data_IF_563500569525
#
_entry.id   IF_563500569525
#
_cell.length_a   1.000
_cell.length_b   1.000
_cell.length_c   1.000
_cell.angle_alpha   90.00
_cell.angle_beta   90.00
_cell.angle_gamma   90.00
#
_symmetry.space_group_name_H-M   'P 1'
#
loop_
_entity.id
_entity.type
_entity.pdbx_description
1 polymer ?
#
# COMPACT_ATOMS: atom_id res chain seq x y z
N UNK A 1 -6.88 22.33 -23.07
CA UNK A 1 -5.33 21.95 -22.47
C UNK A 1 -5.02 23.59 -21.87
N UNK A 2 -4.01 23.44 -21.06
CA UNK A 2 -3.72 24.53 -21.04
C UNK A 2 -2.60 25.17 -21.46
N UNK A 3 -2.57 26.77 -21.59
CA UNK A 3 -1.75 27.50 -22.89
C UNK A 3 -0.60 27.07 -21.99
N UNK A 4 0.31 26.80 -23.55
CA UNK A 4 1.81 27.02 -23.23
C UNK A 4 2.51 28.15 -22.61
N UNK A 5 1.84 29.12 -22.22
CA UNK A 5 2.59 30.64 -21.78
C UNK A 5 2.39 30.24 -19.95
N UNK A 6 1.67 29.68 -19.59
CA UNK A 6 0.87 29.17 -18.33
C UNK A 6 2.24 28.28 -18.07
N UNK A 7 2.16 26.88 -18.97
CA UNK A 7 3.21 26.00 -18.69
C UNK A 7 4.84 26.75 -18.05
N UNK A 8 5.16 27.86 -19.50
CA UNK A 8 6.44 28.08 -18.92
C UNK A 8 6.35 29.15 -18.32
N UNK A 9 5.58 29.54 -17.35
CA UNK A 9 5.76 30.65 -16.59
C UNK A 9 5.94 29.44 -15.11
N UNK A 10 4.56 28.88 -14.88
CA UNK A 10 5.01 27.87 -13.62
C UNK A 10 6.54 27.37 -13.94
N UNK A 11 6.97 27.05 -14.89
CA UNK A 11 8.17 26.29 -14.63
C UNK A 11 9.22 27.16 -14.42
N UNK A 12 9.50 28.46 -14.74
CA UNK A 12 10.15 29.69 -14.54
C UNK A 12 9.93 29.94 -12.44
N UNK A 13 8.51 30.18 -12.25
CA UNK A 13 8.36 30.23 -11.07
C UNK A 13 8.77 29.07 -10.11
N UNK A 14 8.81 27.46 -10.34
CA UNK A 14 9.65 26.15 -9.81
C UNK A 14 10.85 26.88 -9.92
N UNK A 15 11.77 27.09 -10.83
CA UNK A 15 13.42 27.44 -11.07
C UNK A 15 13.68 28.30 -10.41
N UNK A 16 12.78 29.32 -9.47
CA UNK A 16 13.23 30.77 -9.26
C UNK A 16 12.93 30.68 -7.41
N UNK A 17 11.92 29.73 -7.28
CA UNK A 17 11.58 29.78 -5.94
C UNK A 17 12.86 28.71 -5.56
N UNK A 18 13.15 29.48 -3.57
CA UNK A 18 14.43 29.06 -2.82
C UNK A 18 14.30 27.07 -2.59
N UNK A 19 12.94 26.68 -2.36
CA UNK A 19 12.59 25.58 -2.53
C UNK A 19 11.79 24.90 -2.94
N UNK A 20 11.32 24.28 -3.51
CA UNK A 20 10.02 23.21 -4.35
C UNK A 20 10.06 21.87 -3.85
N UNK A 21 8.83 21.67 -3.42
CA UNK A 21 8.44 20.60 -3.05
C UNK A 21 7.63 19.88 -4.56
N UNK A 22 7.64 18.88 -5.01
CA UNK A 22 6.80 18.23 -6.02
C UNK A 22 6.64 17.08 -5.79
N UNK A 23 5.42 16.62 -5.18
CA UNK A 23 4.97 15.85 -4.99
C UNK A 23 3.89 15.17 -5.88
N UNK A 24 3.76 14.04 -6.00
CA UNK A 24 2.43 12.91 -6.47
C UNK A 24 1.91 12.26 -6.00
N UNK A 25 0.65 11.70 -5.97
CA UNK A 25 0.31 10.46 -5.38
C UNK A 25 -0.26 9.35 -6.35
N UNK A 26 -0.77 8.48 -6.07
CA UNK A 26 -0.64 7.13 -6.59
C UNK A 26 -1.58 7.01 -7.94
N UNK A 27 -2.68 8.07 -8.31
CA UNK A 27 -3.05 8.50 -9.63
C UNK A 27 -2.55 8.54 -10.45
N UNK A 28 -1.40 8.93 -10.82
CA UNK A 28 -0.57 9.39 -12.02
C UNK A 28 0.16 7.84 -12.50
N UNK A 29 0.08 7.24 -11.93
CA UNK A 29 0.61 5.47 -12.22
C UNK A 29 -0.54 4.37 -12.47
N UNK A 30 -1.66 4.94 -11.66
CA UNK A 30 -3.07 4.05 -12.13
C UNK A 30 -3.39 3.70 -13.54
N UNK A 31 -2.57 4.31 -14.45
CA UNK A 31 -3.31 4.56 -16.21
C UNK A 31 -2.30 3.42 -16.64
N UNK A 32 -2.51 3.48 -18.33
CA UNK A 32 -1.70 2.36 -19.21
C UNK A 32 0.03 3.39 -18.87
N UNK A 33 0.73 3.02 -19.00
CA UNK A 33 1.97 3.30 -19.15
C UNK A 33 1.91 4.13 -17.44
N UNK A 34 1.46 4.60 -17.21
CA UNK A 34 1.51 5.40 -15.51
C UNK A 34 2.73 5.44 -15.27
N UNK A 35 4.05 4.32 -15.07
CA UNK A 35 5.54 4.96 -14.66
C UNK A 35 6.18 5.87 -15.21
N UNK A 36 5.59 6.06 -16.45
CA UNK A 36 6.12 6.81 -17.76
C UNK A 36 5.84 8.53 -16.97
N UNK A 37 4.91 8.51 -16.59
CA UNK A 37 4.20 9.99 -15.83
C UNK A 37 5.10 10.06 -14.81
N UNK A 38 4.95 8.99 -14.09
CA UNK A 38 5.60 9.44 -12.69
C UNK A 38 7.07 9.55 -12.76
N UNK A 39 7.88 9.41 -13.95
CA UNK A 39 9.38 9.09 -14.37
C UNK A 39 9.28 10.24 -14.51
N UNK A 40 8.55 11.25 -15.85
CA UNK A 40 8.12 12.65 -15.58
C UNK A 40 8.46 13.41 -14.69
N UNK A 41 7.07 13.21 -13.64
CA UNK A 41 7.15 14.24 -12.45
C UNK A 41 8.97 14.22 -12.00
N UNK A 42 9.14 12.90 -11.57
CA UNK A 42 10.14 12.56 -10.93
C UNK A 42 11.31 13.62 -11.73
N UNK A 43 11.57 13.93 -12.92
CA UNK A 43 12.60 14.35 -13.53
C UNK A 43 12.72 16.04 -13.05
N UNK A 44 11.29 16.34 -12.45
CA UNK A 44 11.24 18.14 -12.47
C UNK A 44 11.95 18.46 -11.19
N UNK A 45 12.14 17.77 -10.45
CA UNK A 45 13.23 18.49 -9.39
C UNK A 45 14.35 18.25 -9.49
N UNK A 46 15.05 17.29 -10.38
CA UNK A 46 16.15 17.54 -11.13
C UNK A 46 16.75 18.70 -11.87
N UNK A 47 15.61 18.93 -13.10
CA UNK A 47 15.28 19.84 -13.83
C UNK A 47 15.50 21.74 -13.55
N UNK A 48 14.77 21.25 -12.16
CA UNK A 48 14.82 22.51 -11.69
C UNK A 48 15.44 22.78 -10.54
N UNK A 49 16.89 21.85 -10.04
CA UNK A 49 17.97 22.06 -9.35
C UNK A 49 17.18 21.71 -7.83
N UNK A 50 16.10 21.22 -7.54
CA UNK A 50 15.75 21.01 -5.96
C UNK A 50 15.97 19.80 -5.78
N UNK A 51 17.03 18.62 -6.45
CA UNK A 51 16.73 17.56 -5.82
C UNK A 51 17.80 17.48 -4.31
N UNK A 52 17.77 16.85 -3.48
CA UNK A 52 19.04 16.83 -2.45
C UNK A 52 19.03 18.15 -1.69
N UNK A 53 17.88 19.17 -1.94
CA UNK A 53 17.74 20.52 -1.20
C UNK A 53 16.74 20.39 0.52
N UNK A 54 17.55 21.32 1.00
CA UNK A 54 16.17 20.96 2.62
C UNK A 54 14.83 21.88 1.81
N UNK A 55 14.17 20.96 2.48
CA UNK A 55 12.80 21.17 2.04
C UNK A 55 11.89 21.16 0.54
N UNK A 56 12.73 20.53 0.33
CA UNK A 56 12.47 19.50 -1.62
C UNK A 56 12.47 18.14 -1.65
N UNK A 57 12.31 17.43 -2.59
CA UNK A 57 12.03 16.03 -2.46
C UNK A 57 12.23 15.23 -3.82
N UNK A 58 12.21 13.92 -4.20
CA UNK A 58 12.83 13.53 -5.62
C UNK A 58 11.42 13.73 -6.33
N UNK A 59 10.39 14.19 -6.08
CA UNK A 59 9.14 14.26 -6.63
C UNK A 59 8.30 13.35 -6.65
N UNK A 60 8.77 12.33 -5.59
CA UNK A 60 7.60 11.03 -5.28
C UNK A 60 6.99 11.51 -4.38
N UNK A 61 5.47 10.40 -3.62
CA UNK A 61 4.97 10.26 -2.22
C UNK A 61 6.11 10.05 -1.77
N UNK A 62 6.17 11.30 -0.08
CA UNK A 62 6.41 11.03 0.79
C UNK A 62 6.42 9.93 1.25
N UNK A 63 6.93 8.63 0.72
CA UNK A 63 6.06 7.30 1.62
C UNK A 63 7.63 6.72 2.27
N UNK A 64 6.99 5.80 3.66
CA UNK A 64 8.12 5.45 3.80
C UNK A 64 8.28 6.02 5.74
N UNK A 65 8.18 5.27 6.22
CA UNK A 65 8.80 5.80 8.39
C UNK A 65 9.35 4.55 8.52
N UNK A 66 10.61 5.09 9.23
CA UNK A 66 11.78 4.24 10.04
C UNK A 66 10.71 3.81 11.39
N UNK A 67 9.73 4.41 11.78
CA UNK A 67 8.58 4.54 12.88
C UNK A 67 7.49 3.89 12.68
N UNK A 68 7.51 2.75 11.83
CA UNK A 68 5.98 1.92 11.95
C UNK A 68 6.27 0.90 13.07
N UNK A 69 4.70 0.45 13.13
CA UNK A 69 4.09 -0.39 14.50
C UNK A 69 4.83 -1.87 13.73
N UNK A 70 4.95 -2.65 14.28
CA UNK A 70 5.62 -4.36 13.91
C UNK A 70 3.94 -5.16 13.28
N UNK A 71 4.41 -6.04 12.31
CA UNK A 71 3.34 -6.30 11.38
C UNK A 71 2.77 -7.83 12.68
N UNK A 72 2.02 -8.28 12.58
CA UNK A 72 1.65 -9.59 13.02
C UNK A 72 2.81 -10.85 12.59
N UNK A 73 3.25 -11.51 13.44
CA UNK A 73 3.87 -12.89 12.64
C UNK A 73 3.07 -13.37 11.58
N UNK A 74 3.32 -13.63 10.21
CA UNK A 74 2.39 -14.33 8.99
C UNK A 74 3.66 -15.66 9.19
N UNK A 75 2.90 -16.76 8.65
CA UNK A 75 3.49 -17.76 8.60
C UNK A 75 4.20 -18.36 7.07
N UNK A 76 4.70 -19.01 6.76
CA UNK A 76 5.23 -19.39 5.46
C UNK A 76 3.77 -19.30 4.12
N UNK A 77 4.08 -19.02 3.03
CA UNK A 77 3.17 -19.54 2.15
C UNK A 77 3.02 -20.09 1.59
N UNK A 78 2.95 -21.61 1.28
CA UNK A 78 3.10 -22.42 0.51
C UNK A 78 2.84 -22.41 -0.92
N UNK A 79 1.66 -21.26 -1.57
CA UNK A 79 1.33 -20.44 -2.87
C UNK A 79 2.45 -19.64 -3.38
N UNK A 80 2.91 -20.18 -4.17
CA UNK A 80 3.91 -19.11 -4.79
C UNK A 80 3.09 -18.58 -6.51
N UNK A 81 1.87 -18.84 -6.68
CA UNK A 81 1.62 -18.64 -8.07
C UNK A 81 0.46 -17.41 -7.62
N UNK A 82 0.74 -16.30 -7.83
CA UNK A 82 0.26 -14.96 -8.04
C UNK A 82 0.03 -14.34 -9.43
N UNK A 83 -1.35 -13.09 -9.38
CA UNK A 83 -1.64 -12.63 -10.57
C UNK A 83 -1.46 -10.81 -10.31
N UNK A 84 -1.69 -9.95 -11.17
CA UNK A 84 -1.69 -8.80 -11.13
C UNK A 84 -2.90 -8.57 -10.66
N UNK A 85 -3.10 -7.25 -9.34
CA UNK A 85 -4.23 -7.34 -8.79
C UNK A 85 -5.61 -7.16 -9.41
N UNK A 86 -5.43 -6.17 -10.47
CA UNK A 86 -6.20 -5.93 -11.82
C UNK A 86 -6.91 -7.12 -12.37
N UNK A 87 -6.38 -7.79 -11.94
CA UNK A 87 -6.70 -8.87 -13.45
C UNK A 87 -7.57 -10.18 -12.59
N UNK A 88 -8.47 -10.16 -11.39
CA UNK A 88 -8.96 -10.80 -10.69
C UNK A 88 -10.16 -11.15 -11.27
N UNK A 89 -10.87 -10.37 -11.99
CA UNK A 89 -11.89 -10.64 -12.79
C UNK A 89 -11.65 -11.48 -13.86
N UNK A 90 -10.81 -11.37 -14.36
CA UNK A 90 -10.31 -12.49 -15.63
C UNK A 90 -10.11 -13.67 -15.55
N UNK A 91 -9.41 -14.01 -13.99
CA UNK A 91 -9.17 -14.98 -13.23
C UNK A 91 -10.02 -15.56 -13.17
N UNK A 92 -11.09 -15.17 -12.51
CA UNK A 92 -12.49 -15.82 -11.95
C UNK A 92 -13.19 -16.11 -13.73
N UNK A 93 -13.34 -15.62 -14.41
CA UNK A 93 -13.87 -15.65 -16.17
C UNK A 93 -13.73 -16.50 -16.80
N UNK A 94 -12.25 -16.13 -16.81
CA UNK A 94 -11.44 -17.03 -17.96
C UNK A 94 -10.55 -17.46 -17.33
N UNK A 95 -9.57 -18.22 -16.14
CA UNK A 95 -8.50 -18.75 -16.00
C UNK A 95 -7.98 -19.44 -16.70
N UNK A 96 -8.30 -20.06 -17.39
CA UNK A 96 -7.51 -20.76 -18.60
C UNK A 96 -6.79 -19.40 -20.01
N UNK A 97 -7.10 -18.56 -20.14
CA UNK A 97 -6.39 -17.62 -20.50
C UNK A 97 -5.31 -16.80 -19.70
N UNK A 98 -5.14 -16.51 -18.53
CA UNK A 98 -4.25 -16.39 -17.26
C UNK A 98 -2.94 -16.96 -17.61
N UNK A 99 -2.10 -16.57 -18.39
CA UNK A 99 -0.87 -17.59 -18.98
C UNK A 99 0.68 -16.05 -17.97
N UNK A 100 1.69 -16.76 -17.51
CA UNK A 100 2.45 -15.85 -17.42
C UNK A 100 3.35 -14.63 -18.65
N UNK A 101 3.28 -15.30 -19.66
CA UNK A 101 3.22 -14.55 -20.88
C UNK A 101 2.19 -13.47 -21.28
N UNK A 102 1.27 -13.83 -21.33
CA UNK A 102 0.14 -12.81 -21.80
C UNK A 102 -0.87 -11.80 -20.69
N UNK A 103 -0.64 -12.09 -19.41
CA UNK A 103 -1.43 -11.51 -18.34
C UNK A 103 -0.71 -11.99 -17.17
N UNK A 104 0.72 -11.79 -17.07
CA UNK A 104 1.30 -11.78 -15.89
C UNK A 104 1.56 -12.62 -14.31
N UNK A 105 0.93 -14.12 -14.73
CA UNK A 105 0.73 -15.05 -13.80
C UNK A 105 2.39 -14.93 -13.23
N UNK A 106 2.81 -15.02 -12.20
CA UNK A 106 3.84 -15.93 -11.50
C UNK A 106 4.02 -16.86 -10.94
N UNK A 107 4.66 -17.85 -10.76
CA UNK A 107 4.82 -18.58 -10.04
C UNK A 107 3.96 -19.89 -10.48
N UNK A 108 3.58 -19.73 -11.62
CA UNK A 108 3.01 -20.64 -12.98
C UNK A 108 3.07 -20.23 -13.96
N UNK A 109 3.19 -21.67 -15.33
CA UNK A 109 3.21 -20.92 -16.64
C UNK A 109 2.00 -20.25 -17.06
N UNK A 110 0.74 -20.71 -16.35
CA UNK A 110 -0.93 -20.58 -16.15
C UNK A 110 -1.31 -20.54 -14.87
N UNK A 111 -2.74 -20.17 -14.98
CA UNK A 111 -3.33 -20.99 -13.38
C UNK A 111 -4.12 -21.98 -14.28
N UNK A 112 -4.24 -22.75 -12.55
CA UNK A 112 -4.35 -24.01 -13.02
C UNK A 112 -6.05 -24.37 -12.26
N UNK A 113 -6.36 -23.23 -11.86
CA UNK A 113 -8.03 -23.16 -11.57
C UNK A 113 -7.99 -21.51 -11.53
N UNK A 114 -9.49 -21.20 -11.53
CA UNK A 114 -10.06 -19.70 -11.70
C UNK A 114 -10.17 -19.80 -9.55
N UNK A 115 -10.20 -18.47 -9.60
CA UNK A 115 -11.13 -17.77 -7.99
C UNK A 115 -12.17 -18.20 -7.70
N UNK A 116 -12.92 -19.18 -6.94
CA UNK A 116 -13.84 -19.65 -6.47
C UNK A 116 -14.30 -19.29 -4.92
N UNK A 117 -13.44 -18.47 -4.33
CA UNK A 117 -13.26 -17.81 -2.84
C UNK A 117 -12.96 -16.45 -2.86
N UNK A 118 -13.75 -15.18 -2.50
CA UNK A 118 -13.32 -14.31 -2.13
C UNK A 118 -13.37 -13.84 -0.91
N UNK A 119 -12.20 -13.38 -0.08
CA UNK A 119 -12.88 -12.70 1.06
C UNK A 119 -12.21 -11.49 1.24
N UNK A 120 -13.05 -10.40 1.16
CA UNK A 120 -12.83 -9.04 1.07
C UNK A 120 -12.97 -8.22 2.26
N UNK A 121 -11.58 -7.72 2.71
CA UNK A 121 -12.04 -6.99 4.17
C UNK A 121 -11.37 -5.62 4.06
N UNK A 122 -12.39 -4.43 4.81
CA UNK A 122 -12.24 -3.42 4.99
C UNK A 122 -11.88 -2.62 3.51
N UNK A 123 -12.88 -2.46 2.80
CA UNK A 123 -12.74 -1.80 1.75
C UNK A 123 -14.30 -2.55 0.58
N UNK A 124 -14.16 -1.00 0.41
CA UNK A 124 -15.52 -1.60 -1.12
C UNK A 124 -14.18 -1.56 -2.63
N UNK A 125 -13.41 -2.78 -2.66
CA UNK A 125 -12.40 -3.11 -3.32
C UNK A 125 -13.41 -3.83 -4.45
N UNK A 126 -13.92 -4.48 -4.28
CA UNK A 126 -14.57 -5.49 -5.85
C UNK A 126 -15.55 -4.96 -6.65
N UNK A 127 -16.20 -3.64 -6.22
CA UNK A 127 -16.80 -2.64 -7.10
C UNK A 127 -16.07 -1.06 -7.41
N UNK A 128 -15.34 -1.08 -6.76
CA UNK A 128 -15.00 0.34 -6.86
C UNK A 128 -13.35 0.47 -7.25
N UNK A 129 -12.35 -0.18 -7.34
CA UNK A 129 -11.04 -0.36 -7.94
C UNK A 129 -11.02 -0.91 -9.02
N UNK A 130 -12.15 -1.19 -9.79
CA UNK A 130 -11.96 -1.75 -11.76
C UNK A 130 -12.45 -0.56 -11.83
N UNK A 131 -12.01 -0.27 -13.14
CA UNK A 131 -12.79 0.45 -14.06
C UNK A 131 -14.02 -0.89 -15.03
N UNK A 132 -14.62 -0.85 -15.79
CA UNK A 132 -15.71 -1.90 -16.37
C UNK A 132 -16.60 -2.51 -15.09
N UNK A 133 -16.44 -1.67 -13.93
CA UNK A 133 -18.11 -1.65 -13.07
C UNK A 133 -19.10 -3.12 -13.72
N UNK A 134 -19.69 -2.87 -14.76
CA UNK A 134 -20.67 -3.45 -15.06
C UNK A 134 -20.41 -4.57 -15.40
N UNK A 135 -19.33 -4.91 -15.77
CA UNK A 135 -18.68 -6.25 -16.24
C UNK A 135 -18.86 -7.14 -14.83
N UNK A 136 -17.93 -6.65 -13.77
CA UNK A 136 -17.34 -6.87 -12.51
C UNK A 136 -19.43 -7.40 -11.72
N UNK A 137 -20.06 -6.38 -11.83
CA UNK A 137 -21.40 -6.77 -10.83
C UNK A 137 -21.77 -7.84 -11.54
N UNK A 138 -22.06 -8.43 -12.91
CA UNK A 138 -21.94 -9.54 -13.80
C UNK A 138 -21.31 -11.10 -13.45
N UNK A 139 -20.12 -10.57 -13.04
CA UNK A 139 -19.14 -11.56 -12.21
C UNK A 139 -19.78 -11.20 -11.11
N UNK A 140 -19.94 -11.19 -10.16
CA UNK A 140 -19.85 -11.30 -8.71
C UNK A 140 -21.48 -11.94 -8.39
N UNK A 141 -22.65 -11.48 -9.48
CA UNK A 141 -23.83 -11.76 -9.07
C UNK A 141 -23.64 -13.35 -10.03
N UNK A 142 -22.67 -13.93 -10.20
CA UNK A 142 -22.89 -14.98 -11.13
C UNK A 142 -22.32 -16.22 -10.02
N UNK A 143 -23.32 -17.29 -9.48
CA UNK A 143 -22.37 -17.98 -8.23
C UNK A 143 -21.23 -19.23 -9.03
N UNK A 144 -21.99 -19.20 -10.47
CA UNK A 144 -21.42 -20.05 -11.28
C UNK A 144 -20.08 -20.08 -11.71
N UNK A 145 -19.54 -19.05 -11.27
CA UNK A 145 -18.02 -18.18 -11.81
C UNK A 145 -17.53 -17.62 -10.02
N UNK A 146 -17.74 -17.35 -9.15
CA UNK A 146 -16.91 -17.49 -8.21
C UNK A 146 -18.42 -18.08 -6.97
N UNK A 147 -17.81 -19.39 -6.55
CA UNK A 147 -18.85 -19.67 -5.55
C UNK A 147 -18.82 -19.20 -4.14
N UNK A 148 -17.95 -18.40 -3.60
CA UNK A 148 -18.17 -17.57 -2.54
C UNK A 148 -17.65 -15.84 -2.01
N UNK A 149 -18.57 -15.75 -1.67
CA UNK A 149 -17.83 -13.96 -1.58
C UNK A 149 -17.89 -14.01 0.17
N UNK A 150 -17.20 -13.78 0.92
CA UNK A 150 -17.12 -13.15 2.00
C UNK A 150 -16.61 -11.83 2.13
N UNK A 151 -17.26 -11.00 2.97
CA UNK A 151 -16.98 -9.42 2.75
C UNK A 151 -17.35 -8.89 4.40
N UNK A 152 -15.72 -8.75 5.26
CA UNK A 152 -15.70 -8.32 6.35
C UNK A 152 -15.83 -6.96 6.58
N UNK A 153 -16.69 -6.16 6.82
CA UNK A 153 -16.90 -4.60 6.93
C UNK A 153 -17.45 -4.13 7.77
N UNK A 154 -17.64 -2.91 8.45
CA UNK A 154 -18.02 -1.84 9.02
C UNK A 154 -19.44 -1.20 8.37
N UNK A 155 -19.47 -0.81 7.03
CA UNK A 155 -20.14 -0.46 6.17
C UNK A 155 -20.73 -1.38 5.39
N UNK A 156 -22.22 -1.05 5.05
CA UNK A 156 -22.97 -1.52 3.79
C UNK A 156 -22.36 -1.03 2.45
N UNK A 157 -20.99 -1.04 2.01
CA UNK A 157 -20.42 -0.94 0.94
C UNK A 157 -20.91 -1.68 -0.55
N UNK A 158 -21.40 -0.90 -1.64
CA UNK A 158 -21.86 -1.65 -2.97
C UNK A 158 -20.84 -2.84 -2.90
N UNK A 159 -20.05 -3.20 -2.72
CA UNK A 159 -19.37 -4.56 -2.73
C UNK A 159 -19.69 -5.79 -1.69
N UNK A 160 -19.87 -4.73 -0.53
CA UNK A 160 -20.73 -5.59 0.35
C UNK A 160 -21.93 -6.19 0.04
N UNK A 161 -22.64 -5.60 -0.70
CA UNK A 161 -24.47 -6.11 -1.15
C UNK A 161 -24.13 -7.34 -1.92
N UNK A 162 -23.33 -7.81 -2.64
CA UNK A 162 -22.42 -8.95 -3.08
C UNK A 162 -21.64 -10.20 -2.39
N UNK A 163 -21.96 -9.82 -1.06
CA UNK A 163 -21.76 -10.92 -0.05
C UNK A 163 -22.58 -12.15 -0.04
N UNK A 164 -22.01 -13.60 -0.13
CA UNK A 164 -23.16 -14.90 0.76
C UNK A 164 -22.55 -14.19 2.08
N UNK A 165 -21.76 -14.26 2.42
CA UNK A 165 -21.60 -14.28 3.95
C UNK A 165 -20.82 -12.98 4.40
N UNK A 166 -21.91 -11.83 5.08
CA UNK A 166 -21.18 -10.54 5.37
C UNK A 166 -20.68 -10.57 6.75
N UNK A 167 -19.58 -10.50 7.64
CA UNK A 167 -19.11 -10.79 9.11
C UNK A 167 -19.12 -9.32 9.22
N UNK A 168 -19.83 -8.91 10.10
CA UNK A 168 -19.61 -6.78 10.43
C UNK A 168 -18.47 -6.52 11.34
N UNK A 169 -17.74 -6.11 11.23
CA UNK A 169 -16.45 -5.26 11.56
C UNK A 169 -16.48 -4.31 13.12
N UNK A 170 -15.87 -3.99 13.42
CA UNK A 170 -15.82 -3.06 14.83
C UNK A 170 -15.21 -2.00 14.01
N UNK A 171 -15.92 -0.63 14.28
CA UNK A 171 -14.94 0.65 13.96
C UNK A 171 -13.98 0.79 14.86
N UNK A 172 -13.47 2.33 14.62
CA UNK A 172 -12.34 2.39 15.36
C UNK A 172 -12.81 2.82 16.96
N UNK A 173 -13.97 3.36 17.08
CA UNK A 173 -14.57 3.75 18.48
C UNK A 173 -14.67 2.27 19.32
N UNK A 174 -14.79 1.09 18.54
CA UNK A 174 -15.03 -0.12 19.19
C UNK A 174 -13.72 -1.10 19.23
N UNK A 175 -12.64 -0.55 18.89
CA UNK A 175 -11.14 -1.31 19.04
C UNK A 175 -10.27 -0.65 19.74
N UNK A 176 -9.47 -1.36 20.32
CA UNK A 176 -8.12 -1.29 21.13
C UNK A 176 -7.06 -1.83 19.97
N UNK A 177 -6.08 -0.87 19.37
CA UNK A 177 -5.14 -1.49 18.56
C UNK A 177 -3.88 -0.03 18.45
N UNK A 178 -2.70 -0.31 18.32
CA UNK A 178 -1.26 0.02 17.93
C UNK A 178 -1.61 0.79 16.66
N UNK A 179 -1.85 1.79 16.25
CA UNK A 179 -1.78 2.12 15.11
C UNK A 179 -0.59 3.36 14.44
N UNK A 180 0.24 3.22 13.70
CA UNK A 180 0.99 4.51 12.73
C UNK A 180 0.23 4.87 11.72
N UNK A 181 1.24 5.86 11.39
CA UNK A 181 0.94 6.86 10.71
C UNK A 181 1.51 6.31 9.01
N UNK A 182 1.60 5.48 8.79
CA UNK A 182 1.97 4.75 7.46
C UNK A 182 1.34 5.26 6.48
N UNK A 183 0.47 5.51 6.25
CA UNK A 183 -0.70 5.75 5.00
C UNK A 183 -1.27 7.47 5.06
N UNK A 184 -0.38 8.13 6.50
CA UNK A 184 -0.64 9.76 6.78
C UNK A 184 0.42 10.33 5.77
N UNK A 185 0.16 11.45 4.75
CA UNK A 185 0.54 12.16 3.99
C UNK A 185 1.99 12.74 4.75
N UNK A 186 2.79 12.97 4.56
CA UNK A 186 4.23 13.77 5.32
C UNK A 186 4.44 13.54 6.90
N UNK A 187 3.76 13.03 7.58
CA UNK A 187 4.22 12.88 9.23
C UNK A 187 3.78 11.18 9.49
N UNK A 188 5.18 10.92 9.67
CA UNK A 188 5.66 9.53 9.73
C UNK A 188 5.93 9.46 11.78
N UNK A 189 5.57 10.28 12.56
CA UNK A 189 6.94 10.63 13.51
C UNK A 189 5.43 10.08 14.99
N UNK A 190 4.44 9.61 14.82
CA UNK A 190 3.74 9.32 16.12
C UNK A 190 2.89 8.46 15.91
N UNK A 191 2.80 6.90 16.91
CA UNK A 191 1.72 6.34 16.38
C UNK A 191 0.69 6.64 17.47
N UNK A 192 -0.13 6.03 17.52
CA UNK A 192 -1.63 6.05 18.28
C UNK A 192 -2.38 5.02 19.06
N UNK A 193 -2.03 4.78 20.14
CA UNK A 193 -2.81 3.79 21.37
C UNK A 193 -4.29 3.72 20.87
N UNK A 194 -4.71 3.28 20.35
CA UNK A 194 -5.99 3.40 19.79
C UNK A 194 -7.07 2.89 21.26
N UNK A 195 -8.01 3.38 22.07
CA UNK A 195 -9.06 2.53 22.77
C UNK A 195 -10.03 2.76 22.87
N UNK A 196 -10.91 1.31 22.91
CA UNK A 196 -12.27 1.33 22.96
C UNK A 196 -12.99 2.55 23.93
N UNK A 197 -14.00 3.04 22.83
CA UNK A 197 -14.60 4.70 23.35
C UNK A 197 -15.55 4.07 23.58
N UNK A 198 -16.61 3.46 23.21
CA UNK A 198 -18.15 2.63 23.07
C UNK A 198 -17.39 1.50 23.06
N UNK A 199 -18.65 0.26 23.65
CA UNK A 199 -18.66 -0.70 23.63
C UNK A 199 -19.17 -1.75 22.10
N UNK A 200 -18.78 -2.17 21.67
CA UNK A 200 -19.19 -3.24 19.98
C UNK A 200 -20.73 -3.34 20.06
N UNK A 201 -21.42 -2.70 19.59
CA UNK A 201 -22.76 -2.78 19.16
C UNK A 201 -23.09 -3.73 18.02
N UNK A 202 -24.20 -4.78 18.46
CA UNK A 202 -24.92 -5.78 17.81
C UNK A 202 -23.65 -7.09 17.98
N UNK A 203 -23.30 -7.64 16.99
CA UNK A 203 -22.47 -8.69 16.93
C UNK A 203 -21.38 -8.15 15.57
N UNK A 204 -21.26 -6.44 15.50
CA UNK A 204 -19.73 -6.69 15.23
C UNK A 204 -18.41 -6.95 16.09
N UNK A 205 -17.18 -7.83 15.66
CA UNK A 205 -16.34 -8.13 16.16
C UNK A 205 -14.92 -7.78 15.10
N UNK A 206 -14.10 -7.71 15.83
CA UNK A 206 -12.60 -7.33 14.89
C UNK A 206 -12.46 -8.18 14.01
N UNK A 207 -11.72 -7.78 12.77
CA UNK A 207 -10.71 -8.89 12.10
C UNK A 207 -9.98 -9.62 12.80
N UNK A 208 -9.42 -9.41 13.72
CA UNK A 208 -8.89 -10.22 14.44
C UNK A 208 -9.42 -11.24 15.20
N UNK A 209 -10.47 -11.24 15.95
CA UNK A 209 -11.19 -11.94 16.45
C UNK A 209 -12.04 -12.79 14.89
N UNK A 210 -11.97 -12.15 14.29
CA UNK A 210 -13.26 -13.12 13.62
C UNK A 210 -11.90 -14.36 13.02
N UNK A 211 -11.01 -13.43 12.11
CA UNK A 211 -9.93 -14.79 11.72
C UNK A 211 -9.40 -15.85 12.78
N UNK A 212 -9.51 -15.16 14.44
CA UNK A 212 -9.04 -16.51 15.28
C UNK A 212 -9.76 -17.42 14.77
N UNK A 213 -11.41 -16.88 15.15
CA UNK A 213 -12.18 -17.97 15.42
C UNK A 213 -12.64 -18.69 13.77
N UNK A 214 -12.17 -18.32 12.82
CA UNK A 214 -12.15 -19.19 11.35
C UNK A 214 -10.87 -20.01 11.75
N UNK A 215 -9.91 -19.85 12.47
CA UNK A 215 -8.91 -20.48 12.50
C UNK A 215 -8.74 -21.54 13.54
N UNK A 216 -9.82 -21.75 14.32
CA UNK A 216 -10.22 -22.15 15.86
C UNK A 216 -11.58 -23.30 14.55
N UNK A 217 -11.96 -23.02 14.01
CA UNK A 217 -12.84 -23.64 13.03
C UNK A 217 -12.26 -24.85 12.48
N UNK A 218 -10.87 -24.32 11.78
CA UNK A 218 -9.43 -25.24 11.40
C UNK A 218 -8.79 -25.87 11.99
N UNK A 219 -8.96 -25.69 14.08
CA UNK A 219 -8.11 -26.59 14.06
C UNK A 219 -6.86 -26.20 14.49
N UNK A 220 -6.34 -24.58 14.10
CA UNK A 220 -5.26 -23.54 14.10
C UNK A 220 -5.58 -22.48 14.67
N UNK A 221 -6.63 -22.10 16.00
CA UNK A 221 -6.34 -20.87 16.59
C UNK A 221 -5.31 -20.73 17.48
N UNK A 222 -4.55 -21.85 18.08
CA UNK A 222 -3.09 -21.38 18.94
C UNK A 222 -2.11 -21.06 17.93
N UNK A 223 -2.06 -21.69 16.84
CA UNK A 223 -0.87 -21.36 15.83
C UNK A 223 -1.33 -19.40 15.16
N UNK A 224 -2.50 -19.04 14.96
CA UNK A 224 -2.90 -18.28 14.70
C UNK A 224 -2.92 -16.69 15.77
N UNK A 225 -2.57 -17.28 16.78
CA UNK A 225 -3.46 -16.17 18.23
C UNK A 225 -1.86 -16.00 19.19
N UNK A 226 -1.32 -17.60 18.75
CA UNK A 226 -0.36 -17.46 19.61
C UNK A 226 -0.78 -17.24 21.83
N UNK A 227 -2.38 -17.99 21.73
CA UNK A 227 -2.53 -17.72 22.59
C UNK A 227 -2.79 -16.03 23.27
N UNK A 228 -2.81 -14.81 22.06
CA UNK A 228 -2.82 -13.97 22.76
C UNK A 228 -4.22 -12.70 21.82
N UNK A 229 -4.55 -12.24 22.72
CA UNK A 229 -6.10 -11.21 21.98
C UNK A 229 -5.29 -10.03 21.56
N UNK A 230 -5.65 -9.37 20.74
CA UNK A 230 -5.27 -8.35 20.07
C UNK A 230 -4.80 -6.82 20.76
N UNK A 231 -5.26 -6.80 21.58
CA UNK A 231 -4.58 -5.63 22.54
C UNK A 231 -3.33 -6.38 23.66
N UNK A 232 -2.85 -7.80 23.53
CA UNK A 232 -2.04 -8.13 23.92
C UNK A 232 -1.04 -7.74 22.98
N UNK A 233 -1.44 -7.78 21.65
CA UNK A 233 -0.31 -8.02 20.50
C UNK A 233 -0.09 -6.74 20.55
N UNK A 234 -1.10 -5.57 20.60
CA UNK A 234 -0.08 -4.49 20.42
C UNK A 234 0.38 -3.90 21.50
N UNK A 235 0.21 -4.23 22.88
CA UNK A 235 1.34 -4.04 23.78
C UNK A 235 2.69 -4.79 23.43
N UNK A 236 2.56 -6.15 23.11
CA UNK A 236 3.88 -6.78 22.84
C UNK A 236 4.80 -5.83 21.48
N UNK A 237 4.33 -5.38 20.43
CA UNK A 237 4.92 -4.73 19.58
C UNK A 237 5.36 -3.24 19.82
N UNK A 238 4.19 -3.14 21.33
CA UNK A 238 4.67 -0.87 21.67
C UNK A 238 6.11 -1.77 22.38
N UNK A 239 6.14 -2.95 23.59
CA UNK A 239 7.45 -3.19 23.79
C UNK A 239 8.53 -3.31 22.90
N UNK A 240 8.86 -3.88 21.71
CA UNK A 240 9.18 -4.27 20.77
C UNK A 240 10.35 -3.00 20.33
N UNK A 241 9.12 -2.21 19.88
CA UNK A 241 9.35 -0.71 19.73
C UNK A 241 10.23 -0.08 20.82
N UNK A 242 9.54 -0.06 22.01
CA UNK A 242 10.52 0.48 22.78
C UNK A 242 12.01 -0.17 23.47
N UNK A 243 12.39 -1.07 23.14
CA UNK A 243 13.56 -1.97 23.25
C UNK A 243 14.81 -1.31 22.22
N UNK A 244 14.05 -1.14 21.05
CA UNK A 244 14.73 0.13 20.05
C UNK A 244 14.73 2.01 20.30
N UNK A 245 13.68 2.18 21.18
CA UNK A 245 13.67 3.40 21.57
C UNK A 245 13.48 3.62 23.07
N UNK A 246 14.32 3.24 23.74
CA UNK A 246 13.86 3.37 25.43
C UNK A 246 13.44 5.00 26.07
N UNK A 247 13.69 6.01 24.51
CA UNK A 247 12.72 6.91 25.29
C UNK A 247 11.29 7.23 25.62
N UNK A 248 10.83 6.21 24.83
CA UNK A 248 9.50 6.22 24.48
C UNK A 248 8.82 5.85 26.20
N UNK A 249 7.53 6.51 26.36
CA UNK A 249 7.53 5.87 27.80
C UNK A 249 6.54 4.73 27.65
N UNK A 250 6.75 3.96 29.68
CA UNK A 250 5.75 3.24 29.37
C UNK A 250 4.57 2.94 28.88
N UNK A 251 3.74 1.48 28.34
CA UNK A 251 3.01 1.08 27.78
C UNK A 251 1.66 1.89 28.63
N UNK A 252 1.52 1.74 30.16
CA UNK A 252 0.35 2.33 30.63
C UNK A 252 0.04 3.68 30.36
N UNK A 253 1.47 4.71 30.26
CA UNK A 253 1.53 6.31 30.29
C UNK A 253 1.24 6.14 28.75
N UNK A 254 1.80 5.33 27.90
CA UNK A 254 1.15 6.01 26.45
C UNK A 254 -0.10 5.74 25.99
N UNK A 255 -0.94 4.35 26.43
CA UNK A 255 -2.09 4.69 26.72
C UNK A 255 -2.77 5.80 26.79
N UNK A 256 -2.62 6.36 27.96
CA UNK A 256 -3.22 7.41 28.72
C UNK A 256 -3.02 8.31 27.71
N UNK A 257 -1.38 8.51 26.90
CA UNK A 257 -1.64 9.20 26.30
C UNK A 257 -2.56 9.91 24.95
N UNK A 258 -2.72 8.50 24.24
CA UNK A 258 -3.27 7.96 22.97
C UNK A 258 -2.33 8.50 21.66
N UNK A 259 -1.75 9.30 22.00
CA UNK A 259 -0.97 10.19 20.74
C UNK A 259 0.44 10.00 21.04
N UNK A 260 1.39 9.29 20.77
CA UNK A 260 2.57 9.58 21.31
C UNK A 260 3.98 9.44 19.96
N UNK A 261 4.32 10.77 20.16
CA UNK A 261 5.30 11.57 19.34
C UNK A 261 6.91 10.22 19.47
N UNK A 262 6.90 10.21 18.58
CA UNK A 262 8.65 9.04 18.36
C UNK A 262 9.78 10.04 18.03
N UNK A 263 9.72 11.32 17.88
CA UNK A 263 10.70 11.76 17.69
C UNK A 263 11.57 12.44 18.92
N UNK A 264 13.05 12.49 18.51
CA UNK A 264 13.79 11.86 19.53
C UNK A 264 14.16 14.24 19.08
N UNK A 265 14.46 14.77 20.15
CA UNK A 265 14.64 16.18 20.23
C UNK A 265 16.12 16.80 19.77
N UNK A 266 16.93 15.88 19.69
CA UNK A 266 18.05 15.99 19.43
C UNK A 266 18.41 15.21 17.74
N UNK A 267 17.22 14.72 17.16
CA UNK A 267 17.78 13.95 15.84
C UNK A 267 17.98 14.68 14.74
N UNK A 268 19.30 14.90 14.22
CA UNK A 268 19.70 15.67 12.97
C UNK A 268 18.67 15.41 11.89
N UNK A 269 18.45 16.53 10.98
CA UNK A 269 18.02 16.69 9.71
C UNK A 269 18.09 15.84 9.28
N UNK A 270 17.62 14.99 8.42
CA UNK A 270 17.86 14.14 7.48
C UNK A 270 17.33 14.60 6.29
N UNK A 271 18.36 15.16 5.09
CA UNK A 271 18.45 16.01 3.95
C UNK A 271 18.50 14.92 2.51
N UNK A 272 17.13 14.07 2.50
CA UNK A 272 17.56 12.96 1.12
C UNK A 272 18.18 13.44 -0.24
N UNK A 273 19.18 12.51 -0.12
CA UNK A 273 20.04 12.47 -1.59
C UNK A 273 20.79 14.24 -1.18
N UNK A 274 20.96 14.71 0.13
CA UNK A 274 22.36 15.61 0.40
C UNK A 274 23.13 15.21 -0.02
N UNK A 275 23.81 14.02 0.35
CA UNK A 275 25.57 13.40 0.11
C UNK A 275 25.81 13.03 -1.32
N UNK A 276 24.74 12.43 -2.07
CA UNK A 276 24.91 12.32 -3.02
C UNK A 276 24.89 13.56 -4.03
N UNK A 277 24.21 14.59 -3.77
CA UNK A 277 24.33 16.53 -4.33
C UNK A 277 25.39 16.87 -4.38
N UNK A 278 26.07 16.62 -2.74
CA UNK A 278 27.73 17.27 -2.42
C UNK A 278 28.59 16.68 -3.21
N UNK A 279 28.62 15.30 -2.99
CA UNK A 279 29.49 14.54 -3.75
C UNK A 279 29.06 13.20 -4.81
N UNK A 280 28.63 13.37 -5.55
CA UNK A 280 28.03 12.30 -6.62
C UNK A 280 29.19 10.88 -6.78
N UNK A 281 30.38 10.78 -6.67
CA UNK A 281 31.26 10.27 -6.69
C UNK A 281 31.31 9.18 -5.17
N UNK A 282 31.67 10.01 -4.17
CA UNK A 282 31.82 9.26 -3.01
C UNK A 282 30.12 8.47 -2.23
N UNK A 283 28.93 9.27 -3.05
CA UNK A 283 27.83 8.74 -2.09
C UNK A 283 27.04 8.75 -3.68
N UNK A 284 27.60 7.40 -4.30
CA UNK A 284 26.38 6.98 -5.55
C UNK A 284 25.36 6.83 -5.60
N UNK A 285 24.33 6.84 -6.47
CA UNK A 285 22.45 6.17 -6.44
C UNK A 285 22.74 5.03 -6.63
N UNK A 286 21.84 4.24 -6.16
CA UNK A 286 21.56 2.99 -5.83
C UNK A 286 20.51 2.56 -7.35
N UNK A 287 21.20 3.12 -8.49
CA UNK A 287 20.88 2.86 -9.90
C UNK A 287 21.92 2.12 -10.53
N UNK A 288 21.94 1.58 -11.77
CA UNK A 288 23.26 0.80 -12.18
C UNK A 288 24.35 1.43 -12.48
N UNK A 289 23.94 2.83 -13.23
CA UNK A 289 25.18 4.00 -13.29
C UNK A 289 25.41 4.46 -11.98
N UNK A 290 25.29 5.10 -11.42
CA UNK A 290 25.20 5.43 -9.52
C UNK A 290 24.93 6.74 -10.07
N UNK A 291 24.34 7.12 -10.83
CA UNK A 291 23.65 8.70 -11.54
C UNK A 291 22.23 8.81 -11.26
N UNK A 292 21.70 9.68 -11.09
CA UNK A 292 20.22 10.05 -11.77
C UNK A 292 20.09 9.31 -13.24
N UNK A 293 19.28 8.65 -14.03
CA UNK A 293 19.16 8.33 -14.60
C UNK A 293 17.24 8.58 -14.93
N UNK A 294 17.57 9.21 -16.55
CA UNK A 294 16.64 9.99 -17.23
C UNK A 294 15.67 8.90 -18.02
N UNK A 295 17.20 8.08 -18.48
CA UNK A 295 16.25 6.85 -19.69
C UNK A 295 16.58 5.71 -18.70
N UNK A 296 15.59 4.29 -18.43
CA UNK A 296 15.76 3.49 -17.97
C UNK A 296 15.83 2.09 -19.19
N UNK A 297 17.03 1.31 -19.30
CA UNK A 297 17.19 0.21 -19.73
C UNK A 297 16.61 -0.44 -19.54
N UNK A 298 16.23 -0.58 -18.01
CA UNK A 298 15.49 -1.67 -17.96
C UNK A 298 13.90 -1.70 -18.36
N UNK A 299 13.63 -0.92 -18.30
CA UNK A 299 12.06 -0.91 -19.07
C UNK A 299 12.55 -1.04 -20.52
N UNK A 300 13.11 -0.68 -21.15
CA UNK A 300 13.55 -0.99 -22.49
C UNK A 300 13.45 -1.77 -22.99
N UNK A 301 14.14 -2.91 -22.04
CA UNK A 301 14.78 -4.40 -22.10
C UNK A 301 13.12 -5.29 -22.14
N UNK A 302 12.23 -4.49 -20.86
CA UNK A 302 11.48 -5.03 -20.23
C UNK A 302 10.84 -4.99 -21.83
N UNK A 303 10.17 -3.92 -22.37
CA UNK A 303 9.44 -3.53 -23.70
C UNK A 303 9.69 -4.49 -24.72
N UNK A 304 10.72 -4.58 -25.17
CA UNK A 304 11.08 -5.95 -26.28
C UNK A 304 10.73 -7.70 -25.85
N UNK A 305 10.55 -7.42 -24.39
CA UNK A 305 10.05 -9.05 -23.85
C UNK A 305 8.30 -9.08 -24.02
N UNK A 306 7.75 -8.12 -23.98
CA UNK A 306 6.28 -7.79 -23.71
C UNK A 306 5.33 -7.98 -25.10
N UNK A 307 4.25 -9.00 -24.55
CA UNK A 307 3.36 -9.40 -25.97
C UNK A 307 2.36 -7.99 -25.43
N UNK A 308 2.42 -6.84 -26.71
CA UNK A 308 1.65 -5.68 -26.17
C UNK A 308 0.49 -6.37 -27.57
N UNK A 309 -1.23 -6.13 -26.80
CA UNK A 309 -2.44 -5.84 -27.96
C UNK A 309 -1.71 -5.17 -29.39
N UNK A 310 -2.22 -5.69 -30.92
CA UNK A 310 -2.06 -4.99 -31.70
C UNK A 310 -2.20 -3.38 -31.53
N UNK A 311 -1.48 -2.60 -31.98
CA UNK A 311 -1.53 -1.61 -32.34
C UNK A 311 -0.93 -0.42 -30.96
N UNK A 312 -0.65 -1.34 -30.03
CA UNK A 312 0.11 -0.94 -28.72
C UNK A 312 1.27 -0.63 -28.72
N UNK A 313 1.79 0.73 -28.36
CA UNK A 313 3.35 0.99 -28.27
C UNK A 313 4.18 1.11 -26.74
N UNK A 314 4.74 0.39 -26.50
CA UNK A 314 5.27 0.74 -24.92
C UNK A 314 6.22 1.96 -25.91
N UNK A 315 5.68 3.16 -24.91
CA UNK A 315 6.51 4.39 -25.15
C UNK A 315 8.18 4.50 -24.65
#
# INVERSE_FOLDING_TARGET
GLPATRIRKLAREMVAAKACYICQGWGPQRHANGEQTVRAIQTLPVLTGHFGLPGTNNGNWPYGTPYGVPSLPVGENPITTSIPCYLWTDAIQNPEKMTANTMGVKGAEKLKTGIKLIVNQAGNALLNQHGATNRTRKILADDTLCETIIVIENHMTPSAKYADILLPETSYLEAEDLVDSSYSAGSHNYMISLQRTIEPMWEVRSTYDICADIAGHLGLREQFTEGKTQAQWAELHYQQIREKRPYLPEWQVAKEMGVIDQRIATEKESIAFADFRADPQANPLKTPSGKIEVYSQALADLAQKWILPEGDRIP
#
